data_IF_491072486813
#
_entry.id   IF_491072486813
#
_cell.length_a   1.000
_cell.length_b   1.000
_cell.length_c   1.000
_cell.angle_alpha   90.00
_cell.angle_beta   90.00
_cell.angle_gamma   90.00
#
_symmetry.space_group_name_H-M   'P 1'
#
loop_
_entity.id
_entity.type
_entity.pdbx_description
1 polymer ?
#
# COMPACT_ATOMS: atom_id res chain seq x y z
N UNK A 1 -12.55 -12.64 0.02
CA UNK A 1 -13.15 -11.42 1.20
C UNK A 1 -11.65 -10.55 1.11
N UNK A 2 -12.55 -9.61 1.11
CA UNK A 2 -11.63 -7.86 1.23
C UNK A 2 -10.60 -8.04 2.12
N UNK A 3 -9.40 -7.45 1.97
CA UNK A 3 -8.68 -7.20 2.95
C UNK A 3 -8.61 -5.79 4.25
N UNK A 4 -8.39 -6.41 5.31
CA UNK A 4 -8.75 -5.39 6.22
C UNK A 4 -7.78 -4.46 5.76
N UNK A 5 -7.72 -3.20 6.59
CA UNK A 5 -6.96 -2.06 6.18
C UNK A 5 -5.81 -2.45 7.21
N UNK A 6 -5.92 -2.55 8.47
CA UNK A 6 -4.67 -3.13 9.18
C UNK A 6 -4.07 -4.77 8.66
N UNK A 7 -4.24 -5.54 7.79
CA UNK A 7 -3.61 -6.23 6.93
C UNK A 7 -2.81 -5.65 5.95
N UNK A 8 -3.39 -4.46 5.20
CA UNK A 8 -2.48 -3.82 3.62
C UNK A 8 -1.11 -3.24 5.03
N UNK A 9 -1.81 -2.14 5.99
CA UNK A 9 -0.73 -1.66 6.82
C UNK A 9 0.62 -2.71 7.20
N UNK A 10 0.37 -4.08 7.84
CA UNK A 10 1.06 -4.68 8.09
C UNK A 10 2.13 -5.40 7.03
N UNK A 11 1.31 -6.02 6.25
CA UNK A 11 2.06 -6.28 4.99
C UNK A 11 2.75 -5.15 4.26
N UNK A 12 2.47 -3.84 4.21
CA UNK A 12 3.57 -2.84 3.66
C UNK A 12 4.83 -2.55 4.76
N UNK A 13 4.15 -2.46 5.93
CA UNK A 13 5.67 -2.36 6.66
C UNK A 13 6.13 -3.68 6.83
N UNK A 14 5.85 -4.59 6.67
CA UNK A 14 7.00 -5.81 6.48
C UNK A 14 7.80 -5.79 5.59
N UNK A 15 7.11 -5.42 4.28
CA UNK A 15 8.53 -5.01 3.74
C UNK A 15 9.29 -3.86 3.40
N UNK A 16 8.50 -3.02 4.10
CA UNK A 16 9.35 -1.51 4.36
C UNK A 16 9.22 -1.33 5.60
N UNK A 17 9.88 -1.68 6.97
CA UNK A 17 9.72 -1.05 8.21
C UNK A 17 9.94 0.23 8.14
N UNK A 18 10.51 1.49 7.72
CA UNK A 18 10.64 2.75 8.09
C UNK A 18 9.52 3.16 7.20
N UNK A 19 8.00 2.81 6.50
CA UNK A 19 7.19 3.57 6.07
C UNK A 19 6.36 3.60 6.89
N UNK A 20 5.57 4.80 6.92
CA UNK A 20 4.45 5.26 7.46
C UNK A 20 3.09 5.35 6.90
N UNK A 21 2.06 4.42 7.11
CA UNK A 21 1.39 3.84 6.00
C UNK A 21 -0.01 4.47 6.47
N UNK A 22 -0.85 5.35 5.65
CA UNK A 22 -2.08 5.79 5.99
C UNK A 22 -3.05 4.85 5.16
N UNK A 23 -4.40 4.57 5.47
CA UNK A 23 -5.48 3.51 5.10
C UNK A 23 -6.61 4.37 4.99
N UNK A 24 -7.49 4.53 3.93
CA UNK A 24 -8.73 5.41 3.47
C UNK A 24 -9.62 4.22 2.77
N UNK A 25 -10.52 4.25 3.47
CA UNK A 25 -12.04 3.19 2.77
C UNK A 25 -12.24 4.57 1.85
N UNK A 26 -12.41 4.74 0.45
CA UNK A 26 -12.94 4.98 -0.28
C UNK A 26 -14.59 5.22 -0.41
N UNK A 27 -14.89 4.03 -0.32
CA UNK A 27 -16.83 3.87 -0.60
C UNK A 27 -16.84 3.03 0.94
N UNK A 28 -16.57 2.63 1.96
CA UNK A 28 -17.23 2.19 2.89
C UNK A 28 -17.58 0.57 2.73
N UNK A 29 -16.95 -0.02 1.79
CA UNK A 29 -17.22 -1.25 1.28
C UNK A 29 -16.09 -2.27 1.87
N UNK A 30 -15.32 -1.95 2.43
CA UNK A 30 -13.61 -2.52 2.57
C UNK A 30 -13.01 -3.24 1.68
N UNK A 31 -13.39 -2.63 0.35
CA UNK A 31 -12.96 -3.37 -1.11
C UNK A 31 -12.40 -2.10 -2.02
N UNK A 32 -12.57 -0.80 -1.58
CA UNK A 32 -11.68 0.04 -2.41
C UNK A 32 -11.28 1.28 -1.33
N UNK A 33 -9.30 0.91 -1.56
CA UNK A 33 -8.88 1.94 -0.78
C UNK A 33 -7.98 2.56 -1.10
N UNK A 34 -7.76 3.81 -0.48
CA UNK A 34 -6.70 4.74 -0.66
C UNK A 34 -5.65 4.90 0.55
N UNK A 35 -4.23 4.36 -0.28
CA UNK A 35 -2.67 3.87 0.67
C UNK A 35 -2.29 5.45 0.40
N UNK A 36 -1.69 5.80 1.44
CA UNK A 36 -0.16 6.60 1.25
C UNK A 36 0.56 5.95 2.08
N UNK A 37 1.89 6.29 1.61
CA UNK A 37 3.00 5.45 2.20
C UNK A 37 4.01 6.81 2.20
N UNK A 38 4.37 6.49 2.71
CA UNK A 38 6.12 7.79 3.17
C UNK A 38 7.15 6.47 3.49
N UNK A 39 7.91 6.95 2.64
CA UNK A 39 8.79 6.20 3.47
C UNK A 39 10.98 6.43 2.62
N UNK A 40 11.88 6.97 3.84
CA UNK A 40 12.81 6.77 2.96
C UNK A 40 13.52 6.12 2.47
N UNK A 41 12.68 4.89 1.98
CA UNK A 41 13.03 3.70 0.91
C UNK A 41 12.63 4.41 -0.57
N UNK A 42 12.14 4.88 -0.70
CA UNK A 42 11.66 5.64 -1.90
C UNK A 42 12.66 6.50 -2.49
N UNK A 43 13.96 7.02 -1.56
CA UNK A 43 14.70 8.29 -2.01
C UNK A 43 15.31 7.41 -3.60
N UNK A 44 15.68 8.30 -4.12
CA UNK A 44 15.79 7.97 -5.50
C UNK A 44 15.14 6.85 -6.59
N UNK A 45 14.24 6.83 -6.08
CA UNK A 45 13.29 5.71 -6.41
C UNK A 45 11.90 6.52 -7.63
N UNK A 46 11.86 6.22 -8.78
CA UNK A 46 10.65 6.87 -9.62
C UNK A 46 9.53 5.98 -9.02
N UNK A 47 8.25 7.15 -9.37
CA UNK A 47 6.90 6.59 -8.90
C UNK A 47 6.39 5.04 -9.28
N UNK A 48 6.92 4.82 -10.58
CA UNK A 48 6.51 3.03 -11.29
C UNK A 48 7.18 2.22 -10.04
N UNK A 49 8.57 2.64 -9.36
CA UNK A 49 9.36 2.05 -8.76
C UNK A 49 8.87 1.84 -7.60
N UNK A 50 8.42 2.99 -7.11
CA UNK A 50 7.82 3.06 -5.51
C UNK A 50 6.83 2.37 -5.32
N UNK A 51 6.08 2.53 -6.63
CA UNK A 51 4.47 1.88 -6.86
C UNK A 51 4.79 0.24 -6.43
N UNK A 52 5.51 -0.06 -7.14
CA UNK A 52 5.74 -1.87 -7.30
C UNK A 52 6.42 -2.25 -6.02
N UNK A 53 7.22 -1.58 -5.02
CA UNK A 53 7.67 -1.52 -4.09
C UNK A 53 6.14 -1.93 -3.33
N UNK A 54 5.07 -1.13 -3.12
CA UNK A 54 4.36 -1.67 -2.40
C UNK A 54 2.94 -2.61 -2.90
N UNK A 55 3.13 -2.73 -4.23
CA UNK A 55 2.50 -4.15 -4.73
C UNK A 55 2.73 -5.20 -4.39
N UNK A 56 4.05 -4.96 -4.53
CA UNK A 56 5.24 -6.20 -4.02
C UNK A 56 4.86 -6.72 -2.58
N UNK A 57 4.42 -5.68 -1.56
CA UNK A 57 4.36 -6.03 -0.39
C UNK A 57 3.53 -6.69 0.39
N UNK A 58 2.66 -6.78 -1.04
CA UNK A 58 1.01 -7.02 -0.69
C UNK A 58 1.16 -8.99 -1.23
N UNK A 59 2.08 -9.51 -1.61
CA UNK A 59 2.56 -10.47 -2.16
C UNK A 59 1.25 -11.33 -3.39
N UNK A 60 0.82 -10.46 -3.75
CA UNK A 60 0.33 -11.16 -5.08
C UNK A 60 -0.99 -11.28 -4.54
N UNK A 61 -1.72 -10.43 -3.60
CA UNK A 61 -3.23 -10.32 -2.93
C UNK A 61 -3.87 -9.34 -3.41
N UNK A 62 -3.39 -8.29 -4.18
CA UNK A 62 -4.23 -7.68 -4.97
C UNK A 62 -4.83 -8.38 -6.46
N UNK A 63 -5.66 -7.76 -6.61
CA UNK A 63 -6.61 -8.58 -7.50
C UNK A 63 -7.29 -9.55 -7.06
N UNK A 64 -7.10 -10.34 -5.94
CA UNK A 64 -7.64 -11.26 -5.53
C UNK A 64 -8.75 -11.07 -4.06
N UNK A 65 -7.83 -10.68 -3.37
CA UNK A 65 -8.62 -10.23 -1.74
C UNK A 65 -8.63 -8.83 -2.02
N UNK A 66 -8.41 -7.60 -2.91
CA UNK A 66 -8.39 -6.50 -2.99
C UNK A 66 -8.47 -5.97 -4.51
N UNK A 67 -9.77 -4.92 -4.56
CA UNK A 67 -10.05 -5.10 -5.76
C UNK A 67 -9.67 -3.84 -6.37
N UNK A 68 -9.24 -2.84 -5.36
CA UNK A 68 -8.97 -1.56 -5.62
C UNK A 68 -8.14 -0.80 -4.45
N UNK A 69 -6.77 -0.18 -5.06
CA UNK A 69 -6.24 0.28 -4.10
C UNK A 69 -5.17 1.53 -5.03
N UNK A 70 -5.83 2.36 -4.36
CA UNK A 70 -5.19 3.93 -4.96
C UNK A 70 -3.58 3.85 -4.27
N UNK A 71 -3.09 4.14 -4.87
CA UNK A 71 -1.37 4.28 -3.56
C UNK A 71 -1.06 5.59 -4.27
N UNK A 72 -0.57 6.70 -3.38
CA UNK A 72 0.44 7.62 -3.32
C UNK A 72 1.75 7.40 -2.64
N UNK A 73 2.68 7.43 -3.21
CA UNK A 73 3.90 7.53 -2.45
C UNK A 73 4.86 8.78 -2.30
N UNK A 74 5.65 8.84 -1.26
CA UNK A 74 6.64 10.08 -1.33
C UNK A 74 7.85 9.87 -0.27
N UNK A 75 8.84 10.52 -0.39
CA UNK A 75 10.15 9.89 -0.12
C UNK A 75 10.10 10.27 1.48
N UNK A 76 9.34 10.94 2.17
CA UNK A 76 9.41 12.00 3.05
C UNK A 76 8.89 13.47 3.93
#
# INVERSE_FOLDING_TARGET
>A
MAMTADEIIRLIKESIPDSKVTISDLKGDGDHYSATVISKSFEGKNKITQHKMVYNSLKGKMGNELHALAIKTKEQ
#
